data_IF_878056644049
#
_entry.id   IF_878056644049
#
_cell.length_a   1.000
_cell.length_b   1.000
_cell.length_c   1.000
_cell.angle_alpha   90.00
_cell.angle_beta   90.00
_cell.angle_gamma   90.00
#
_symmetry.space_group_name_H-M   'P 1'
#
loop_
_entity.id
_entity.type
_entity.pdbx_description
1 polymer ?
#
# COMPACT_ATOMS: atom_id res chain seq x y z
N UNK A 1 -19.51 -13.96 16.08
CA UNK A 1 -18.41 -13.47 15.92
C UNK A 1 -17.26 -14.47 16.61
N UNK A 2 -16.75 -15.00 15.48
CA UNK A 2 -15.55 -15.56 16.38
C UNK A 2 -14.38 -14.44 15.93
N UNK A 3 -14.12 -14.26 16.87
CA UNK A 3 -12.74 -13.45 17.50
C UNK A 3 -11.51 -14.37 17.20
N UNK A 4 -10.71 -14.27 15.77
CA UNK A 4 -9.60 -15.17 15.72
C UNK A 4 -8.79 -15.01 16.74
N UNK A 5 -9.07 -15.65 17.88
CA UNK A 5 -7.63 -15.76 18.75
C UNK A 5 -6.12 -16.08 17.89
N UNK A 6 -5.08 -14.75 18.21
CA UNK A 6 -4.24 -15.18 18.07
C UNK A 6 -3.44 -16.36 18.94
N UNK A 7 -3.09 -17.16 18.48
CA UNK A 7 -2.71 -18.78 18.90
C UNK A 7 -1.20 -17.66 18.94
N UNK A 8 -0.98 -17.49 20.57
CA UNK A 8 0.60 -16.91 20.53
C UNK A 8 0.82 -18.22 22.14
N UNK A 9 1.63 -19.10 21.20
CA UNK A 9 2.31 -20.42 21.78
C UNK A 9 3.53 -20.37 21.08
N UNK A 10 4.46 -19.64 21.24
CA UNK A 10 5.90 -20.25 20.86
C UNK A 10 6.28 -19.71 19.29
N UNK A 11 6.03 -18.79 18.71
CA UNK A 11 6.21 -18.00 18.26
C UNK A 11 6.67 -16.70 17.98
N UNK A 12 7.60 -16.41 17.29
CA UNK A 12 8.41 -15.17 16.88
C UNK A 12 7.30 -13.88 16.46
N UNK A 13 6.30 -14.37 16.10
CA UNK A 13 4.82 -13.57 15.68
C UNK A 13 4.37 -12.69 17.01
N UNK A 14 4.27 -11.46 16.05
CA UNK A 14 2.70 -10.66 17.23
C UNK A 14 2.46 -10.39 16.32
N UNK A 15 0.96 -10.46 17.46
CA UNK A 15 -0.74 -10.35 16.68
C UNK A 15 -1.15 -8.69 16.68
N UNK A 16 -1.20 -8.59 15.53
CA UNK A 16 -1.34 -7.29 14.96
C UNK A 16 -2.20 -7.01 13.98
N UNK A 17 -3.08 -6.02 14.28
CA UNK A 17 -4.25 -5.73 13.14
C UNK A 17 -3.61 -5.04 11.94
N UNK A 18 -4.44 -5.40 10.88
CA UNK A 18 -3.77 -5.29 9.08
C UNK A 18 -3.20 -3.28 9.34
N UNK A 19 -3.42 -2.81 9.65
CA UNK A 19 -3.70 -1.43 10.16
C UNK A 19 -2.12 -0.94 10.58
N UNK A 20 -2.07 -2.04 11.96
CA UNK A 20 -0.87 -1.68 12.87
C UNK A 20 0.43 -2.28 11.83
N UNK A 21 0.01 -3.06 11.36
CA UNK A 21 0.82 -4.17 10.07
C UNK A 21 1.33 -3.21 8.85
N UNK A 22 0.58 -2.19 8.57
CA UNK A 22 0.90 -1.16 7.46
C UNK A 22 1.88 -0.41 8.07
N UNK A 23 1.69 0.09 9.10
CA UNK A 23 2.22 1.79 9.90
C UNK A 23 3.84 0.80 10.43
N UNK A 24 3.23 -0.51 10.95
CA UNK A 24 4.98 -1.25 11.29
C UNK A 24 5.67 -0.83 10.48
N UNK A 25 5.28 -1.52 8.45
CA UNK A 25 5.95 -1.64 7.85
C UNK A 25 6.40 -0.42 6.78
N UNK A 26 5.25 0.75 7.25
CA UNK A 26 6.39 2.55 6.46
C UNK A 26 7.50 2.67 8.06
N UNK A 27 7.06 2.36 8.81
CA UNK A 27 8.12 2.87 10.29
C UNK A 27 9.83 2.25 9.94
N UNK A 28 9.77 0.97 9.56
CA UNK A 28 10.90 0.02 9.21
C UNK A 28 11.45 0.31 8.18
N UNK A 29 10.80 0.76 6.90
CA UNK A 29 11.43 1.07 5.92
C UNK A 29 11.76 2.58 5.70
N UNK A 30 11.14 3.59 6.49
CA UNK A 30 12.16 4.84 6.64
C UNK A 30 12.90 5.04 7.61
N UNK A 31 12.92 3.86 8.74
CA UNK A 31 13.91 3.58 9.31
C UNK A 31 15.56 3.41 8.74
N UNK A 32 14.77 2.48 7.88
CA UNK A 32 15.88 1.54 6.84
C UNK A 32 16.54 2.54 5.75
N UNK A 33 15.76 3.18 5.23
CA UNK A 33 16.34 4.11 4.04
C UNK A 33 15.86 5.42 3.85
N UNK A 34 16.28 6.38 4.08
CA UNK A 34 16.51 7.38 3.82
C UNK A 34 15.43 8.27 3.32
N UNK A 35 15.79 7.26 1.87
CA UNK A 35 15.16 8.09 0.63
C UNK A 35 13.75 7.89 0.80
N UNK A 36 12.82 6.99 1.86
CA UNK A 36 11.85 6.85 1.57
C UNK A 36 11.31 8.04 2.88
N UNK A 37 9.86 8.33 2.22
CA UNK A 37 9.20 9.55 2.66
C UNK A 37 7.56 9.20 1.95
N UNK A 38 6.98 9.52 3.13
CA UNK A 38 5.47 9.79 3.10
C UNK A 38 4.97 11.24 2.68
N UNK A 39 4.12 11.41 1.14
CA UNK A 39 3.29 12.22 0.93
C UNK A 39 1.90 12.16 0.98
N UNK A 40 1.17 12.69 1.42
CA UNK A 40 -0.14 13.14 0.93
C UNK A 40 -1.23 14.20 1.92
N UNK A 41 -2.68 13.62 1.62
CA UNK A 41 -3.11 14.51 2.23
C UNK A 41 -3.36 14.06 3.96
N UNK A 42 -3.42 15.42 4.86
CA UNK A 42 -3.63 14.83 6.35
C UNK A 42 -2.10 13.87 6.88
N UNK A 43 -1.64 13.37 6.21
CA UNK A 43 -0.45 12.01 6.62
C UNK A 43 -0.09 12.68 7.85
N UNK A 44 0.76 14.30 8.13
CA UNK A 44 1.33 14.68 9.34
C UNK A 44 0.64 14.76 10.16
N UNK A 45 0.46 15.77 10.67
CA UNK A 45 -0.36 16.29 12.06
C UNK A 45 -1.55 15.32 12.13
N UNK A 46 -2.39 15.40 11.45
CA UNK A 46 -3.38 14.32 11.94
C UNK A 46 -3.74 13.03 11.60
N UNK A 47 -2.24 12.44 11.09
CA UNK A 47 -1.82 11.47 11.54
C UNK A 47 -2.31 10.47 10.20
N UNK A 48 -3.03 10.84 9.24
CA UNK A 48 -3.59 9.91 8.12
C UNK A 48 -5.47 9.69 8.33
N UNK A 49 -6.35 9.72 7.50
CA UNK A 49 -7.63 9.97 7.74
C UNK A 49 -7.85 8.43 8.91
N UNK A 50 -7.13 7.62 7.96
CA UNK A 50 -7.06 6.30 8.64
C UNK A 50 -6.34 6.09 9.92
N UNK A 51 -5.37 6.51 9.85
CA UNK A 51 -4.69 6.57 11.21
C UNK A 51 -3.58 5.74 10.73
N UNK A 52 -3.34 5.18 9.84
CA UNK A 52 -1.94 4.68 9.31
C UNK A 52 -0.44 5.29 9.76
N UNK A 53 -0.36 6.55 9.19
CA UNK A 53 0.31 7.37 9.45
C UNK A 53 0.62 7.80 10.84
N UNK A 54 -0.21 7.29 12.17
CA UNK A 54 0.40 7.48 13.43
C UNK A 54 1.78 7.43 14.01
N UNK A 55 1.81 8.72 14.72
CA UNK A 55 3.13 8.77 15.03
C UNK A 55 4.26 8.93 13.89
N UNK A 56 4.41 8.74 12.85
CA UNK A 56 5.57 8.80 11.76
C UNK A 56 5.61 10.34 11.85
N UNK A 57 5.08 11.18 11.70
CA UNK A 57 5.75 12.46 11.61
C UNK A 57 6.28 13.16 12.75
N UNK A 58 5.81 12.67 14.42
CA UNK A 58 6.63 13.49 15.28
C UNK A 58 8.15 12.41 15.18
N UNK A 59 7.95 11.29 14.77
CA UNK A 59 9.50 10.38 14.78
C UNK A 59 10.40 10.98 13.67
N UNK A 60 9.96 11.40 12.15
CA UNK A 60 10.58 11.52 10.88
C UNK A 60 10.42 12.68 10.68
N UNK A 61 10.00 13.29 11.15
CA UNK A 61 9.36 15.35 11.14
C UNK A 61 8.92 15.49 9.30
N UNK A 62 8.89 16.88 9.42
CA UNK A 62 8.41 17.33 8.10
C UNK A 62 8.86 17.19 6.53
N UNK A 63 10.18 16.89 6.83
CA UNK A 63 10.70 16.50 5.33
C UNK A 63 10.19 15.13 5.13
N UNK A 64 10.15 14.25 6.16
CA UNK A 64 9.85 12.89 5.75
C UNK A 64 8.37 12.22 5.77
N UNK A 65 7.66 12.95 6.29
CA UNK A 65 5.89 13.28 6.16
C UNK A 65 5.32 14.28 5.87
N UNK A 66 5.30 14.41 4.72
CA UNK A 66 4.59 15.35 3.55
C UNK A 66 3.21 15.93 3.10
N UNK A 67 3.03 16.68 4.11
CA UNK A 67 1.18 16.93 4.12
C UNK A 67 1.47 17.62 2.65
N UNK A 68 0.12 17.55 1.96
CA UNK A 68 -0.34 17.90 0.89
C UNK A 68 -1.67 18.77 1.15
N UNK A 69 -1.87 19.60 0.15
CA UNK A 69 -3.43 20.20 -0.41
C UNK A 69 -3.86 18.96 -0.53
N UNK A 70 -5.33 19.33 -0.70
CA UNK A 70 -6.14 18.29 -1.83
C UNK A 70 -6.06 18.41 -3.31
N UNK A 71 -4.63 17.99 -4.05
CA UNK A 71 -4.53 18.49 -5.13
C UNK A 71 -3.85 17.07 -5.87
N UNK A 72 -4.89 16.24 -5.84
CA UNK A 72 -4.04 14.37 -6.05
C UNK A 72 -3.30 14.24 -7.19
N UNK A 73 -2.99 15.63 -8.30
CA UNK A 73 -2.72 15.41 -9.15
C UNK A 73 -1.07 16.22 -9.42
N UNK A 74 -1.29 17.10 -8.73
CA UNK A 74 0.01 18.12 -7.87
C UNK A 74 1.05 17.11 -7.14
N UNK A 75 0.57 16.12 -6.11
CA UNK A 75 1.34 16.01 -5.28
C UNK A 75 2.16 14.13 -5.61
N UNK A 76 0.93 13.65 -6.54
CA UNK A 76 1.25 12.70 -7.42
C UNK A 76 2.57 12.78 -8.34
N UNK A 77 2.47 13.97 -9.30
CA UNK A 77 3.22 14.45 -9.84
C UNK A 77 4.82 14.57 -9.23
N UNK A 78 4.24 15.02 -7.68
CA UNK A 78 5.38 15.23 -7.15
C UNK A 78 6.24 14.34 -7.18
N UNK A 79 5.61 13.12 -6.31
CA UNK A 79 5.94 11.65 -5.79
C UNK A 79 6.58 10.92 -7.27
N UNK A 80 5.86 11.21 -8.42
CA UNK A 80 6.72 10.36 -10.12
C UNK A 80 8.31 11.14 -10.38
N UNK A 81 8.45 12.44 -10.13
CA UNK A 81 9.33 13.44 -10.12
C UNK A 81 10.10 13.00 -9.15
N UNK A 82 10.11 12.70 -7.78
CA UNK A 82 10.73 12.63 -6.81
C UNK A 82 11.98 11.22 -7.03
N UNK A 83 10.58 10.28 -7.71
CA UNK A 83 11.06 9.00 -7.71
C UNK A 83 12.09 8.93 -8.58
N UNK A 84 12.10 9.36 -9.79
CA UNK A 84 12.84 9.76 -10.68
C UNK A 84 14.25 10.17 -10.51
N UNK A 85 14.40 10.82 -9.36
CA UNK A 85 15.34 12.04 -8.88
C UNK A 85 16.48 10.51 -7.90
N UNK A 86 15.44 9.71 -7.58
CA UNK A 86 15.98 8.26 -6.67
C UNK A 86 15.27 8.54 -5.34
N UNK A 87 14.19 9.04 -5.09
CA UNK A 87 13.93 9.29 -3.79
C UNK A 87 13.03 7.67 -3.91
N UNK A 88 12.06 7.38 -2.69
CA UNK A 88 11.52 6.39 -2.56
C UNK A 88 9.95 7.06 -1.93
N UNK A 89 9.11 7.25 -2.12
CA UNK A 89 7.72 7.89 -2.26
C UNK A 89 6.82 7.23 -1.85
N UNK A 90 6.05 7.50 -0.75
CA UNK A 90 4.88 6.50 -0.54
C UNK A 90 4.05 7.44 -0.99
N UNK A 91 3.10 7.80 -1.75
CA UNK A 91 2.05 8.47 -2.00
C UNK A 91 0.92 8.06 -1.70
N UNK A 92 0.37 8.60 -0.26
CA UNK A 92 -0.82 8.42 -0.30
C UNK A 92 -2.16 9.60 0.01
N UNK A 93 -3.12 7.91 -1.55
CA UNK A 93 -4.26 8.70 -1.85
C UNK A 93 -5.26 8.58 -0.85
N UNK A 94 -6.02 9.40 -0.38
CA UNK A 94 -7.36 9.25 0.86
C UNK A 94 -8.48 7.99 1.06
N UNK A 95 -8.92 8.12 -0.48
CA UNK A 95 -9.37 6.96 -0.78
C UNK A 95 -9.38 6.52 -2.64
N UNK A 96 -9.27 4.87 -2.90
CA UNK A 96 -8.78 5.03 -4.50
C UNK A 96 -9.98 5.65 -5.76
N UNK A 97 -10.70 5.95 -5.04
CA UNK A 97 -11.75 6.91 -5.92
C UNK A 97 -11.13 8.10 -6.31
N UNK A 98 -10.39 9.02 -5.56
CA UNK A 98 -9.59 10.03 -6.00
C UNK A 98 -8.35 9.69 -6.52
N UNK A 99 -7.61 8.59 -6.60
CA UNK A 99 -6.92 8.64 -8.07
C UNK A 99 -7.31 8.71 -9.17
N UNK A 100 -8.49 8.80 -9.83
CA UNK A 100 -8.97 9.32 -10.92
C UNK A 100 -8.24 10.68 -11.16
N UNK A 101 -8.98 11.34 -10.14
CA UNK A 101 -8.01 12.81 -10.58
C UNK A 101 -6.46 12.73 -10.76
N UNK A 102 -5.93 11.84 -10.36
CA UNK A 102 -4.72 12.16 -10.64
C UNK A 102 -3.77 10.27 -11.62
N UNK A 103 -5.19 10.16 -12.59
CA UNK A 103 -4.70 9.27 -13.38
C UNK A 103 -3.99 9.63 -14.39
N UNK A 104 -3.70 10.31 -14.90
CA UNK A 104 -2.59 10.66 -16.00
C UNK A 104 -1.19 10.62 -15.57
N UNK A 105 -1.17 11.08 -14.80
CA UNK A 105 0.27 11.06 -13.46
C UNK A 105 0.79 9.33 -13.11
N UNK A 106 -0.30 8.51 -12.92
CA UNK A 106 -0.36 7.59 -12.59
C UNK A 106 0.22 6.39 -14.05
N UNK A 107 -0.70 6.79 -15.12
CA UNK A 107 -0.99 6.22 -16.10
C UNK A 107 -0.26 6.38 -17.37
N UNK A 108 0.24 7.47 -17.86
CA UNK A 108 1.10 8.12 -18.40
C UNK A 108 2.40 8.48 -18.14
N UNK A 109 2.86 8.90 -16.99
CA UNK A 109 3.77 9.16 -16.07
C UNK A 109 4.13 8.29 -15.45
N UNK A 110 4.14 7.69 -14.58
CA UNK A 110 4.97 6.84 -13.38
C UNK A 110 4.91 5.04 -14.08
N UNK A 111 3.80 4.83 -14.29
CA UNK A 111 3.94 3.24 -15.37
C UNK A 111 4.58 3.20 -16.56
N UNK A 112 4.87 4.82 -17.47
CA UNK A 112 5.63 4.37 -18.94
C UNK A 112 7.08 4.91 -19.15
N UNK A 113 7.36 6.12 -17.63
CA UNK A 113 8.74 6.54 -18.06
C UNK A 113 9.89 5.98 -17.90
N UNK A 114 9.79 4.53 -17.40
CA UNK A 114 10.87 3.66 -17.24
C UNK A 114 10.74 2.71 -19.15
N UNK A 115 9.65 2.74 -19.91
CA UNK A 115 9.79 2.08 -20.78
C UNK A 115 10.17 3.16 -21.67
N UNK A 116 9.78 4.39 -21.89
CA UNK A 116 10.25 5.71 -22.83
C UNK A 116 11.55 5.95 -22.92
N UNK A 117 12.07 5.81 -21.62
CA UNK A 117 13.60 6.23 -21.31
C UNK A 117 14.39 4.91 -21.28
N UNK A 118 14.11 3.54 -22.01
CA UNK A 118 14.92 2.77 -22.33
C UNK A 118 15.73 2.08 -21.23
N UNK A 119 14.74 1.70 -20.00
CA UNK A 119 15.22 1.50 -18.85
C UNK A 119 16.20 1.92 -18.15
N UNK A 120 16.77 3.39 -18.55
CA UNK A 120 17.24 4.32 -17.88
C UNK A 120 17.32 4.90 -16.10
N UNK A 121 15.62 5.35 -16.67
CA UNK A 121 15.00 5.48 -15.35
C UNK A 121 14.12 5.20 -14.68
N UNK A 122 13.82 4.77 -13.45
CA UNK A 122 13.26 4.21 -12.32
C UNK A 122 11.99 4.62 -11.75
N UNK A 123 11.21 4.43 -11.48
CA UNK A 123 9.85 5.01 -10.48
C UNK A 123 9.83 4.10 -9.32
N UNK A 124 10.75 4.06 -8.41
CA UNK A 124 10.26 3.74 -7.57
C UNK A 124 9.35 4.02 -6.41
N UNK A 125 8.32 4.04 -6.98
CA UNK A 125 7.31 4.95 -5.74
C UNK A 125 6.13 3.45 -5.46
N UNK A 126 5.44 4.13 -4.50
CA UNK A 126 4.08 3.28 -4.14
C UNK A 126 2.71 4.25 -3.74
N UNK A 127 2.00 4.10 -4.69
CA UNK A 127 0.75 4.80 -4.40
C UNK A 127 -0.32 3.79 -3.21
N UNK A 128 -0.18 4.18 -2.43
CA UNK A 128 -1.09 3.34 -1.58
C UNK A 128 -2.47 4.44 -1.09
N UNK A 129 -3.17 3.52 -0.92
CA UNK A 129 -4.51 3.67 -0.79
C UNK A 129 -5.85 2.30 -0.35
N UNK A 130 -6.75 2.95 0.50
CA UNK A 130 -7.85 2.24 0.78
C UNK A 130 -8.66 2.12 -0.19
N UNK A 131 -9.66 1.21 -0.50
CA UNK A 131 -10.69 1.26 -1.47
C UNK A 131 -11.86 -0.08 -0.86
N UNK A 132 -12.43 -0.26 -1.87
CA UNK A 132 -13.71 -1.29 -1.53
C UNK A 132 -14.86 -0.23 -1.10
N UNK A 133 -16.16 -1.57 -1.28
CA UNK A 133 -17.71 -1.10 -0.84
C UNK A 133 -18.11 -1.17 0.56
N UNK A 134 -16.64 -1.81 1.14
CA UNK A 134 -17.06 -2.20 2.57
C UNK A 134 -17.64 -1.27 3.58
N UNK A 135 -17.23 -0.26 3.62
CA UNK A 135 -17.89 1.20 4.65
C UNK A 135 -18.84 1.63 4.19
N UNK A 136 -19.69 1.49 2.65
CA UNK A 136 -20.54 1.91 2.80
C UNK A 136 -21.00 3.72 2.37
N UNK A 137 -19.86 4.49 1.70
CA UNK A 137 -19.25 5.74 1.82
C UNK A 137 -20.16 6.69 1.17
N UNK A 138 -21.18 5.82 0.50
CA UNK A 138 -21.74 6.24 -0.96
C UNK A 138 -21.24 5.99 -2.35
N UNK A 139 -21.64 6.47 -3.39
CA UNK A 139 -21.10 5.87 -4.65
C UNK A 139 -19.67 6.63 -5.13
N UNK A 140 -19.38 7.52 -4.66
CA UNK A 140 -17.88 8.38 -5.05
C UNK A 140 -16.91 7.93 -4.18
N UNK A 141 -16.97 6.91 -3.27
CA UNK A 141 -16.08 6.19 -2.01
C UNK A 141 -16.41 4.53 -1.83
N UNK A 142 -16.73 4.50 -2.65
CA UNK A 142 -16.63 2.51 -2.44
C UNK A 142 -16.95 2.21 -3.45
N UNK A 143 -16.03 2.24 -4.79
CA UNK A 143 -15.79 1.78 -5.93
C UNK A 143 -14.25 0.95 -5.86
N UNK A 144 -14.54 -0.15 -6.64
CA UNK A 144 -13.37 -0.71 -6.88
C UNK A 144 -12.59 -0.80 -8.42
N UNK A 145 -11.18 -0.21 -8.09
CA UNK A 145 -10.48 -0.10 -9.69
C UNK A 145 -9.29 -1.06 -9.75
N UNK A 146 -9.11 -2.08 -9.09
CA UNK A 146 -7.91 -2.99 -9.00
C UNK A 146 -7.50 -3.31 -10.87
N UNK A 147 -9.13 -3.89 -11.24
CA UNK A 147 -9.13 -4.43 -12.74
C UNK A 147 -8.07 -3.34 -13.61
N UNK A 148 -8.75 -1.97 -13.81
CA UNK A 148 -8.08 -0.97 -14.46
C UNK A 148 -6.94 -0.89 -13.79
N UNK A 149 -6.31 -0.58 -13.10
CA UNK A 149 -4.68 -0.15 -13.25
C UNK A 149 -4.02 -1.52 -13.30
N UNK A 150 -4.57 -2.72 -13.18
CA UNK A 150 -3.80 -3.99 -13.35
C UNK A 150 -4.12 -4.13 -15.06
N UNK A 151 -4.48 -3.76 -15.58
CA UNK A 151 -4.32 -3.91 -17.39
C UNK A 151 -3.36 -2.71 -18.15
N UNK A 152 -3.45 -1.81 -17.07
CA UNK A 152 -2.04 -0.61 -17.07
C UNK A 152 0.01 -1.11 -17.37
N UNK A 153 -0.18 -1.24 -18.71
CA UNK A 153 1.27 -1.44 -19.00
C UNK A 153 2.83 -1.21 -17.97
N UNK A 154 3.41 -1.55 -17.37
CA UNK A 154 4.31 -0.94 -16.38
C UNK A 154 3.73 -0.33 -14.55
N UNK A 155 2.60 -0.92 -14.59
CA UNK A 155 2.36 -0.79 -12.90
C UNK A 155 2.29 -2.05 -12.57
N UNK A 156 2.73 -2.26 -11.37
CA UNK A 156 2.20 -3.52 -10.16
C UNK A 156 0.84 -3.04 -9.48
N UNK A 157 -0.16 -3.66 -9.57
CA UNK A 157 -1.04 -3.56 -7.98
C UNK A 157 -1.25 -4.70 -7.20
N UNK A 158 -0.84 -4.37 -6.20
CA UNK A 158 -1.02 -5.59 -4.91
C UNK A 158 -2.23 -4.86 -4.15
N UNK A 159 -3.16 -6.30 -3.48
CA UNK A 159 -4.12 -6.24 -2.66
C UNK A 159 -4.01 -7.26 -1.45
N UNK A 160 -3.25 -6.92 -0.37
CA UNK A 160 -3.21 -7.79 0.51
C UNK A 160 -4.42 -8.55 0.89
N UNK A 161 -4.70 -9.35 1.89
CA UNK A 161 -5.72 -9.99 2.85
C UNK A 161 -5.14 -10.78 4.17
N UNK A 162 -4.01 -10.39 4.67
CA UNK A 162 -3.74 -10.29 6.08
C UNK A 162 -2.62 -9.45 6.65
N UNK A 163 -3.18 -9.59 7.48
CA UNK A 163 -1.69 -8.23 8.70
C UNK A 163 0.04 -8.73 8.33
N UNK A 164 -0.03 -9.64 7.61
CA UNK A 164 1.02 -10.59 7.78
C UNK A 164 1.60 -10.05 6.24
N UNK A 165 0.93 -10.58 5.00
CA UNK A 165 0.97 -10.14 3.92
C UNK A 165 0.97 -8.52 3.34
N UNK A 166 0.15 -7.61 4.55
CA UNK A 166 0.03 -5.41 4.87
C UNK A 166 0.97 -5.48 5.14
N UNK A 167 2.41 -5.95 5.96
CA UNK A 167 3.59 -5.26 6.33
C UNK A 167 4.75 -6.30 5.41
N UNK A 168 4.86 -7.62 4.62
CA UNK A 168 5.39 -8.04 3.91
C UNK A 168 5.42 -7.67 2.80
N UNK A 169 4.39 -7.34 1.93
CA UNK A 169 3.84 -6.62 0.34
C UNK A 169 4.27 -5.15 0.41
N UNK A 170 3.76 -4.51 1.32
CA UNK A 170 4.25 -2.78 1.42
C UNK A 170 5.64 -2.73 1.58
N UNK A 171 6.37 -3.52 2.53
CA UNK A 171 8.22 -3.62 2.16
C UNK A 171 8.36 -3.86 0.80
N UNK A 172 7.65 -5.11 0.43
CA UNK A 172 8.61 -5.43 -0.98
C UNK A 172 7.72 -4.17 -1.76
N UNK A 173 6.64 -3.49 -2.06
CA UNK A 173 6.45 -2.60 -2.57
C UNK A 173 7.10 -1.23 -2.47
N UNK A 174 7.78 -1.04 -1.40
CA UNK A 174 8.99 0.44 -1.02
C UNK A 174 9.96 -0.05 -1.59
N UNK A 175 10.40 -1.15 -1.59
CA UNK A 175 11.91 -1.61 -2.11
C UNK A 175 11.93 -1.73 -3.98
N UNK A 176 11.04 -2.12 -4.12
CA UNK A 176 10.59 -1.87 -5.75
C UNK A 176 10.55 -0.74 -6.42
N UNK A 177 11.62 -1.14 -7.80
CA UNK A 177 12.07 -0.46 -8.56
C UNK A 177 11.02 0.18 -9.80
N UNK A 178 9.90 -0.11 -9.80
CA UNK A 178 8.57 0.14 -11.06
C UNK A 178 7.75 0.55 -9.34
N UNK A 179 6.72 1.04 -10.49
CA UNK A 179 5.51 1.84 -9.25
C UNK A 179 4.55 0.81 -9.11
N UNK A 180 4.02 0.96 -8.18
CA UNK A 180 3.00 -0.06 -7.43
C UNK A 180 2.26 0.48 -6.45
N UNK A 181 1.09 0.01 -7.42
CA UNK A 181 -0.43 0.37 -6.94
C UNK A 181 -0.83 -0.39 -5.22
N UNK A 182 -0.53 -0.15 -4.25
CA UNK A 182 -1.07 -0.88 -3.03
C UNK A 182 -2.14 -0.80 -2.39
N UNK A 183 -3.40 -1.44 -2.28
CA UNK A 183 -4.43 -1.73 -2.54
C UNK A 183 -4.98 -2.20 -1.39
N UNK A 184 -6.01 -0.99 0.23
CA UNK A 184 -6.02 -1.57 1.06
C UNK A 184 -7.13 -1.67 1.01
N UNK A 185 -8.04 -2.44 1.82
CA UNK A 185 -9.33 -2.35 2.25
C UNK A 185 -9.50 -2.38 3.34
N UNK A 186 -11.05 -1.13 3.75
CA UNK A 186 -11.11 -0.92 4.41
C UNK A 186 -11.77 -1.46 6.03
N UNK A 187 -12.50 -2.73 4.91
CA UNK A 187 -12.98 -3.75 5.74
C UNK A 187 -12.18 -4.94 6.52
N UNK A 188 -10.69 -4.90 6.24
CA UNK A 188 -9.87 -5.79 7.03
C UNK A 188 -8.85 -5.23 7.97
N UNK A 189 -8.64 -3.95 7.94
CA UNK A 189 -8.19 -2.78 8.41
C UNK A 189 -7.92 -3.67 10.03
N UNK A 190 -9.24 -3.39 10.89
CA UNK A 190 -9.66 -4.47 12.11
C UNK A 190 -9.21 -6.23 12.00
N UNK A 191 -8.72 -6.47 10.87
CA UNK A 191 -9.02 -7.91 10.99
C UNK A 191 -7.03 -7.80 11.53
N UNK A 192 -7.23 -9.19 12.82
CA UNK A 192 -5.98 -9.47 13.34
C UNK A 192 -5.52 -10.74 13.17
N UNK A 193 -3.95 -10.79 13.11
CA UNK A 193 -3.25 -12.04 12.75
C UNK A 193 -1.78 -11.65 13.10
N UNK A 194 -1.40 -12.85 12.66
CA UNK A 194 0.00 -13.08 13.51
C UNK A 194 1.15 -12.65 12.45
N UNK A 195 1.91 -12.00 12.55
CA UNK A 195 2.75 -10.78 11.80
C UNK A 195 3.88 -11.31 12.42
N UNK A 196 4.67 -11.50 11.44
CA UNK A 196 6.52 -12.03 11.38
C UNK A 196 7.11 -11.27 12.63
N UNK A 197 8.06 -11.12 13.11
CA UNK A 197 9.09 -10.20 13.31
C UNK A 197 10.13 -10.16 12.45
N UNK A 198 10.72 -9.06 12.82
CA UNK A 198 11.97 -8.97 12.10
C UNK A 198 11.92 -8.22 10.50
N UNK A 199 12.61 -8.70 9.71
CA UNK A 199 13.00 -8.35 8.58
C UNK A 199 12.55 -9.14 7.58
N UNK A 200 11.26 -9.00 6.81
CA UNK A 200 10.65 -10.20 5.90
C UNK A 200 9.87 -9.06 4.58
N UNK A 201 9.55 -9.78 3.49
CA UNK A 201 8.92 -9.35 3.20
C UNK A 201 8.23 -10.28 2.02
N UNK A 202 7.04 -10.08 1.43
CA UNK A 202 6.02 -11.32 0.37
C UNK A 202 6.77 -10.81 -0.83
N UNK A 203 7.18 -11.62 -1.31
CA UNK A 203 7.47 -11.57 -3.14
C UNK A 203 6.44 -11.26 -3.84
N UNK A 204 6.24 -10.06 -4.65
CA UNK A 204 5.10 -9.40 -5.70
C UNK A 204 5.43 -10.62 -6.99
N UNK A 205 4.12 -10.60 -7.04
CA UNK A 205 4.11 -11.58 -8.36
C UNK A 205 3.60 -13.15 -8.00
N UNK A 206 3.81 -13.45 -6.71
CA UNK A 206 3.54 -14.85 -6.04
C UNK A 206 2.40 -15.27 -5.68
N UNK A 207 1.58 -15.89 -6.14
CA UNK A 207 0.30 -16.07 -5.25
C UNK A 207 0.17 -17.17 -4.30
N UNK A 208 -0.17 -17.36 -2.92
CA UNK A 208 0.10 -17.97 -1.50
C UNK A 208 -1.46 -19.03 -2.37
N UNK A 209 -1.09 -19.98 -1.69
CA UNK A 209 -2.41 -21.03 -1.51
C UNK A 209 -2.54 -21.62 -0.41
N UNK A 210 -3.42 -20.68 0.06
CA UNK A 210 -3.78 -21.03 1.68
C UNK A 210 -4.52 -22.55 2.09
N UNK A 211 -5.22 -22.98 1.21
CA UNK A 211 -5.89 -23.86 1.35
C UNK A 211 -5.83 -25.28 0.20
N UNK A 212 -5.02 -25.94 -0.10
CA UNK A 212 -5.07 -27.20 -1.03
C UNK A 212 -6.01 -27.74 -1.01
N UNK A 213 -6.59 -28.26 -2.29
CA UNK A 213 -8.25 -28.75 -2.70
C UNK A 213 -7.53 -29.68 -4.35
N UNK A 214 -8.26 -30.77 -4.13
CA UNK A 214 -8.18 -31.25 -5.49
C UNK A 214 -9.21 -31.01 -6.95
N UNK A 215 -10.61 -30.75 -6.20
CA UNK A 215 -11.64 -30.37 -6.65
C UNK A 215 -12.10 -29.42 -7.48
N UNK A 216 -11.42 -28.37 -7.15
CA UNK A 216 -11.26 -27.12 -7.65
C UNK A 216 -10.44 -25.94 -7.06
N UNK A 217 -10.55 -24.94 -8.05
CA UNK A 217 -9.54 -23.97 -7.70
C UNK A 217 -10.39 -22.32 -7.40
N UNK A 218 -10.32 -21.61 -6.13
CA UNK A 218 -10.57 -20.56 -6.02
C UNK A 218 -9.67 -19.58 -6.14
N UNK A 219 -10.07 -18.39 -7.00
CA UNK A 219 -8.81 -17.28 -7.18
C UNK A 219 -9.51 -15.82 -6.36
N UNK A 220 -8.87 -15.41 -5.70
CA UNK A 220 -9.56 -14.56 -4.78
C UNK A 220 -8.17 -13.15 -4.20
N UNK A 221 -8.27 -12.20 -3.70
CA UNK A 221 -7.63 -11.27 -3.22
C UNK A 221 -8.55 -10.81 -2.15
N UNK A 222 -7.41 -9.49 -1.57
CA UNK A 222 -7.77 -9.16 -0.32
C UNK A 222 -9.03 -9.53 0.47
N UNK A 223 -10.24 -8.92 0.80
CA UNK A 223 -11.29 -9.52 1.71
C UNK A 223 -11.75 -10.31 1.02
N UNK A 224 -11.57 -10.44 -0.20
CA UNK A 224 -12.61 -11.87 -1.24
C UNK A 224 -11.56 -13.11 -0.68
N UNK A 225 -10.47 -13.12 0.11
CA UNK A 225 -9.84 -13.96 0.74
C UNK A 225 -9.89 -14.60 2.16
N UNK A 226 -10.71 -13.20 3.04
CA UNK A 226 -10.90 -13.66 4.52
C UNK A 226 -12.51 -14.80 4.14
N UNK A 227 -13.21 -14.40 3.17
CA UNK A 227 -14.40 -15.13 3.32
C UNK A 227 -14.08 -16.55 3.30
#
# INVERSE_FOLDING_TARGET
RRHTRCLSDWSSDVCSSDLEALRQALREEMARDQNVYVIGEEVGRFEGSYKVTQGLFKEFGPKRVREAPIAEEGFMGIGVGSAMLGLRPVVEIMTLNFVLVAIDMVVNHAAKVRYMFGGKLKVPMVIRTPGGSGKQLTAQHSQSFEGWFANVPGMKVVAPSTPADAKGLLKAAIRDDDPVLFLENLTIYNLRGDVPEGDYVVPIGLAAVPRVGTDLTIVSHSYGTVR
#
